data_IF_685297265713
#
_entry.id   IF_685297265713
#
_cell.length_a   1.000
_cell.length_b   1.000
_cell.length_c   1.000
_cell.angle_alpha   90.00
_cell.angle_beta   90.00
_cell.angle_gamma   90.00
#
_symmetry.space_group_name_H-M   'P 1'
#
loop_
_entity.id
_entity.type
_entity.pdbx_description
1 polymer ?
#
# COMPACT_ATOMS: atom_id res chain seq x y z
N UNK A 1 -11.65 -56.07 42.48
CA UNK A 1 -12.81 -55.29 41.92
C UNK A 1 -11.89 -53.62 41.68
N UNK A 2 -11.12 -53.45 40.84
CA UNK A 2 -10.47 -52.22 41.14
C UNK A 2 -11.19 -51.47 40.30
N UNK A 3 -11.90 -50.10 41.04
CA UNK A 3 -12.46 -48.81 40.25
C UNK A 3 -11.49 -47.94 39.73
N UNK A 4 -11.94 -47.95 37.89
CA UNK A 4 -11.48 -46.90 37.28
C UNK A 4 -12.09 -45.75 37.85
N UNK A 5 -10.73 -44.20 38.48
CA UNK A 5 -11.37 -42.99 38.89
C UNK A 5 -11.67 -42.70 37.39
N UNK A 6 -12.71 -42.06 36.78
CA UNK A 6 -13.25 -41.57 35.77
C UNK A 6 -13.04 -39.64 35.97
N UNK A 7 -12.18 -39.23 37.01
CA UNK A 7 -12.47 -38.15 37.12
C UNK A 7 -11.34 -37.34 36.24
N UNK A 8 -9.91 -37.88 36.32
CA UNK A 8 -8.66 -37.16 36.10
C UNK A 8 -8.68 -37.65 34.61
N UNK A 9 -10.21 -36.85 33.60
CA UNK A 9 -9.93 -36.05 32.61
C UNK A 9 -9.23 -34.47 32.46
N UNK A 10 -7.92 -34.63 32.70
CA UNK A 10 -7.05 -32.87 31.76
C UNK A 10 -7.88 -32.48 30.88
N UNK A 11 -8.33 -31.47 30.92
CA UNK A 11 -8.91 -31.24 29.78
C UNK A 11 -7.68 -30.69 29.09
N UNK A 12 -7.45 -30.90 27.33
CA UNK A 12 -6.67 -30.43 26.34
C UNK A 12 -6.18 -29.29 26.93
N UNK A 13 -4.63 -28.66 26.72
CA UNK A 13 -4.45 -27.39 27.31
C UNK A 13 -5.42 -26.26 26.08
N UNK A 14 -5.86 -25.30 26.75
CA UNK A 14 -7.27 -24.37 25.94
C UNK A 14 -6.22 -24.46 24.93
N UNK A 15 -7.05 -25.06 23.70
CA UNK A 15 -7.12 -24.62 22.23
C UNK A 15 -7.14 -22.85 22.24
N UNK A 16 -6.15 -22.08 22.28
CA UNK A 16 -5.64 -20.79 22.50
C UNK A 16 -6.70 -20.09 22.04
N UNK A 17 -7.64 -19.57 22.69
CA UNK A 17 -9.33 -18.86 22.27
C UNK A 17 -8.58 -18.05 21.12
N UNK A 18 -8.53 -17.97 20.14
CA UNK A 18 -8.67 -17.39 19.28
C UNK A 18 -9.43 -16.04 19.10
N UNK A 19 -8.91 -14.73 19.89
CA UNK A 19 -9.85 -14.33 20.08
C UNK A 19 -9.85 -12.89 19.38
N UNK A 20 -10.51 -13.15 17.77
CA UNK A 20 -10.66 -12.08 17.01
C UNK A 20 -10.89 -10.62 17.63
N UNK A 21 -10.02 -9.37 17.42
CA UNK A 21 -10.42 -8.41 17.88
C UNK A 21 -11.52 -7.64 17.32
N UNK A 22 -12.25 -7.12 18.82
CA UNK A 22 -13.26 -6.34 18.26
C UNK A 22 -13.29 -5.01 17.44
N UNK A 23 -14.23 -5.30 16.38
CA UNK A 23 -14.00 -4.00 15.03
C UNK A 23 -13.57 -2.56 15.99
N UNK A 24 -14.10 -2.39 16.84
CA UNK A 24 -13.98 -1.17 17.70
C UNK A 24 -12.45 -1.06 18.04
N UNK A 25 -11.83 -1.85 18.75
CA UNK A 25 -9.96 -2.02 18.82
C UNK A 25 -9.44 -1.51 17.73
N UNK A 26 -10.14 -1.75 16.28
CA UNK A 26 -8.99 -1.82 15.09
C UNK A 26 -9.09 -0.59 14.86
N UNK A 27 -10.08 0.23 15.18
CA UNK A 27 -10.63 1.67 14.58
C UNK A 27 -10.02 2.32 16.19
N UNK A 28 -8.99 2.46 16.66
CA UNK A 28 -8.45 3.36 17.66
C UNK A 28 -8.68 4.83 16.71
N UNK A 29 -9.59 5.69 17.13
CA UNK A 29 -9.67 7.04 16.16
C UNK A 29 -9.09 7.55 17.42
N UNK A 30 -8.12 9.05 17.11
CA UNK A 30 -6.90 9.65 17.41
C UNK A 30 -7.11 11.08 17.15
N UNK A 31 -6.62 12.07 17.69
CA UNK A 31 -6.31 13.26 17.36
C UNK A 31 -5.54 13.19 16.25
N UNK A 32 -4.81 12.28 16.01
CA UNK A 32 -3.63 12.47 14.50
C UNK A 32 -4.38 11.89 13.85
N UNK A 33 -5.47 11.33 13.72
CA UNK A 33 -6.91 10.58 12.67
C UNK A 33 -7.66 12.35 12.15
N UNK A 34 -7.92 12.69 13.00
CA UNK A 34 -8.52 13.77 12.63
C UNK A 34 -7.88 14.42 11.56
N UNK A 35 -6.33 15.02 12.18
CA UNK A 35 -5.07 16.16 11.75
C UNK A 35 -5.06 15.09 10.06
N UNK A 36 -4.70 13.92 9.97
CA UNK A 36 -4.81 13.57 8.64
C UNK A 36 -5.92 13.25 7.87
N UNK A 37 -6.85 12.94 8.39
CA UNK A 37 -8.00 13.57 7.94
C UNK A 37 -8.63 14.97 7.23
N UNK A 38 -8.11 15.82 8.06
CA UNK A 38 -8.12 17.22 7.27
C UNK A 38 -7.07 17.18 6.20
N UNK A 39 -5.64 17.16 6.68
CA UNK A 39 -4.70 16.41 5.47
C UNK A 39 -5.12 16.20 4.22
N UNK A 40 -5.78 14.83 4.28
CA UNK A 40 -6.09 14.02 2.94
C UNK A 40 -7.42 15.00 2.70
N UNK A 41 -8.41 15.55 3.03
CA UNK A 41 -9.15 16.28 2.68
C UNK A 41 -8.80 17.61 1.85
N UNK A 42 -7.89 17.93 2.25
CA UNK A 42 -6.60 19.14 1.78
C UNK A 42 -6.40 18.78 0.33
N UNK A 43 -5.45 17.18 0.47
CA UNK A 43 -5.05 17.29 -0.48
C UNK A 43 -6.34 16.54 -1.88
N UNK A 44 -6.88 16.09 -1.58
CA UNK A 44 -8.26 15.61 -2.59
C UNK A 44 -8.71 17.24 -2.96
N UNK A 45 -8.61 18.37 -2.19
CA UNK A 45 -9.21 19.33 -2.81
C UNK A 45 -7.89 20.10 -4.18
N UNK A 46 -6.59 20.03 -3.35
CA UNK A 46 -5.89 20.68 -4.39
C UNK A 46 -5.97 19.75 -5.56
N UNK A 47 -5.95 17.99 -5.26
CA UNK A 47 -6.24 17.31 -6.76
C UNK A 47 -7.48 17.74 -7.45
N UNK A 48 -8.64 17.79 -6.96
CA UNK A 48 -9.96 18.38 -7.47
C UNK A 48 -9.64 19.68 -8.39
N UNK A 49 -8.93 20.87 -7.77
CA UNK A 49 -8.89 21.80 -8.60
C UNK A 49 -7.60 21.72 -9.66
N UNK A 50 -6.39 20.81 -9.36
CA UNK A 50 -5.37 20.75 -10.09
C UNK A 50 -6.03 19.59 -11.31
N UNK A 51 -6.81 19.12 -11.54
CA UNK A 51 -7.42 17.72 -12.06
C UNK A 51 -8.91 18.45 -13.05
N UNK A 52 -9.13 19.65 -12.36
CA UNK A 52 -10.45 19.83 -12.84
C UNK A 52 -10.59 19.80 -14.75
N UNK A 53 -9.84 19.94 -15.45
CA UNK A 53 -9.54 19.65 -16.92
C UNK A 53 -9.95 18.26 -17.53
N UNK A 54 -9.42 17.60 -16.45
CA UNK A 54 -9.65 15.93 -16.61
C UNK A 54 -10.44 15.23 -15.86
N UNK A 55 -11.20 16.18 -15.36
CA UNK A 55 -12.52 16.04 -14.71
C UNK A 55 -13.52 16.20 -15.88
N UNK A 56 -13.38 17.21 -16.61
CA UNK A 56 -14.22 18.20 -17.50
C UNK A 56 -14.27 17.12 -18.93
N UNK A 57 -12.96 16.51 -19.24
CA UNK A 57 -12.45 15.69 -19.75
C UNK A 57 -13.06 13.94 -20.04
N UNK A 58 -13.39 13.43 -18.83
CA UNK A 58 -13.68 12.31 -18.47
C UNK A 58 -15.38 12.57 -18.51
N UNK A 59 -16.80 13.81 -18.22
CA UNK A 59 -17.49 13.70 -18.06
C UNK A 59 -18.23 14.15 -19.50
N UNK A 60 -16.86 14.94 -20.50
CA UNK A 60 -17.69 14.54 -21.86
C UNK A 60 -17.21 13.00 -22.65
N UNK A 61 -17.11 12.46 -22.31
CA UNK A 61 -16.46 11.08 -22.85
C UNK A 61 -17.80 10.11 -21.75
N UNK A 62 -18.68 10.48 -20.81
CA UNK A 62 -19.96 9.51 -20.79
C UNK A 62 -21.09 9.24 -21.66
N UNK A 63 -20.87 8.23 -21.79
CA UNK A 63 -21.95 8.01 -23.35
C UNK A 63 -23.52 8.08 -22.23
N UNK A 64 -24.17 8.83 -22.49
CA UNK A 64 -25.41 8.95 -21.63
C UNK A 64 -26.84 7.78 -22.11
N UNK A 65 -26.41 7.28 -23.24
CA UNK A 65 -26.90 6.38 -24.00
C UNK A 65 -26.78 4.62 -23.12
N UNK A 66 -25.94 4.81 -22.71
CA UNK A 66 -25.40 3.72 -21.66
C UNK A 66 -25.82 4.00 -19.78
N UNK A 67 -26.04 2.58 -19.36
CA UNK A 67 -26.27 2.80 -17.68
C UNK A 67 -24.71 3.31 -17.15
N UNK A 68 -25.03 4.33 -16.69
CA UNK A 68 -23.58 5.16 -15.66
C UNK A 68 -22.88 3.97 -14.66
N UNK A 69 -23.78 3.04 -13.82
CA UNK A 69 -22.91 1.88 -13.31
C UNK A 69 -21.76 1.14 -13.74
N UNK A 70 -21.91 0.76 -15.11
CA UNK A 70 -20.91 0.27 -16.17
C UNK A 70 -20.28 1.20 -17.15
N UNK A 71 -19.78 2.54 -16.48
CA UNK A 71 -19.03 2.95 -16.99
C UNK A 71 -18.19 3.74 -15.96
N UNK A 72 -18.99 3.69 -14.41
CA UNK A 72 -17.86 4.02 -13.29
C UNK A 72 -17.02 3.02 -12.82
N UNK A 73 -15.21 3.43 -12.92
CA UNK A 73 -14.02 2.65 -12.24
C UNK A 73 -14.71 2.34 -10.67
N UNK A 74 -15.43 0.73 -10.67
CA UNK A 74 -15.56 0.48 -9.32
C UNK A 74 -14.11 0.04 -8.68
N UNK A 75 -13.18 0.03 -9.38
CA UNK A 75 -11.96 -0.53 -8.59
C UNK A 75 -11.37 0.38 -8.25
N UNK A 76 -10.94 1.46 -8.59
CA UNK A 76 -10.92 2.70 -8.38
C UNK A 76 -11.24 3.63 -7.30
N UNK A 77 -12.63 3.09 -7.12
CA UNK A 77 -13.42 3.71 -6.15
C UNK A 77 -13.08 2.92 -4.92
N UNK A 78 -12.98 1.84 -5.07
CA UNK A 78 -12.79 0.98 -3.90
C UNK A 78 -11.45 1.15 -3.31
N UNK A 79 -10.39 0.85 -4.52
CA UNK A 79 -8.77 1.34 -3.90
C UNK A 79 -9.12 2.42 -2.55
N UNK A 80 -9.33 3.63 -3.52
CA UNK A 80 -9.82 4.75 -2.70
C UNK A 80 -10.11 4.84 -1.26
N UNK A 81 -11.54 4.10 -0.85
CA UNK A 81 -12.26 4.43 0.09
C UNK A 81 -11.64 3.39 0.97
N UNK A 82 -10.80 2.19 0.62
CA UNK A 82 -9.69 1.51 1.67
C UNK A 82 -8.64 1.88 2.10
N UNK A 83 -7.65 2.29 1.02
CA UNK A 83 -6.48 3.33 1.68
C UNK A 83 -7.36 4.30 2.49
N UNK A 84 -8.04 5.35 2.42
CA UNK A 84 -8.57 6.23 3.15
C UNK A 84 -9.19 5.73 4.82
N UNK A 85 -9.73 4.40 4.61
CA UNK A 85 -10.01 3.47 5.92
C UNK A 85 -8.54 3.32 6.70
N UNK A 86 -7.55 2.80 5.76
CA UNK A 86 -6.50 2.11 6.12
C UNK A 86 -5.67 3.26 7.28
N UNK A 87 -5.66 4.43 6.23
CA UNK A 87 -4.43 5.51 6.65
C UNK A 87 -4.83 5.88 8.18
N UNK A 88 -6.25 6.11 8.58
CA UNK A 88 -7.33 6.69 9.30
C UNK A 88 -7.03 5.39 10.76
N UNK A 89 -6.73 4.44 10.47
CA UNK A 89 -7.13 3.20 11.72
C UNK A 89 -5.25 3.33 12.10
N UNK A 90 -5.74 3.40 13.71
CA UNK A 90 -4.44 3.55 14.57
C UNK A 90 -3.36 4.57 13.92
N UNK A 91 -3.87 5.70 13.66
CA UNK A 91 -2.75 6.86 13.70
C UNK A 91 -2.52 7.38 14.32
N UNK A 92 -0.71 7.29 14.24
CA UNK A 92 -0.07 8.24 15.36
C UNK A 92 1.31 8.81 14.17
N UNK A 93 0.97 10.09 14.91
CA UNK A 93 1.98 11.14 13.53
C UNK A 93 3.85 10.86 14.38
N UNK A 94 3.51 10.26 15.28
CA UNK A 94 5.64 10.38 15.84
C UNK A 94 5.98 9.24 14.89
N UNK A 95 5.11 8.22 14.58
CA UNK A 95 5.53 6.67 13.88
C UNK A 95 5.48 6.94 12.14
N UNK A 96 4.03 7.88 12.20
CA UNK A 96 3.69 7.88 10.35
C UNK A 96 4.19 9.03 10.00
N UNK A 97 5.23 9.74 10.48
CA UNK A 97 6.35 11.14 9.99
C UNK A 97 7.65 10.81 9.26
N UNK A 98 8.07 9.19 9.69
CA UNK A 98 8.98 9.27 8.85
C UNK A 98 8.76 8.22 7.57
N UNK A 99 7.71 7.43 7.77
CA UNK A 99 7.06 6.60 6.81
C UNK A 99 6.14 7.74 5.50
N UNK A 100 5.80 8.84 5.96
CA UNK A 100 5.06 10.24 4.86
C UNK A 100 6.39 10.67 4.52
N UNK A 101 7.82 10.79 5.05
CA UNK A 101 8.57 11.60 4.57
C UNK A 101 9.75 10.92 3.41
N UNK A 102 9.66 9.28 3.73
CA UNK A 102 9.96 8.40 2.85
C UNK A 102 9.27 8.16 1.55
N UNK A 103 8.00 8.20 1.98
CA UNK A 103 6.71 8.04 1.21
C UNK A 103 6.80 9.42 -0.32
N UNK A 104 7.17 10.52 0.22
CA UNK A 104 7.33 11.71 -0.15
C UNK A 104 9.10 12.09 -1.27
N UNK A 105 9.73 11.69 -0.39
CA UNK A 105 11.05 11.46 -1.50
C UNK A 105 11.25 9.94 -2.17
N UNK A 106 10.57 8.88 -1.72
CA UNK A 106 10.50 7.91 -3.12
C UNK A 106 9.54 8.06 -3.97
N UNK A 107 8.28 8.91 -3.61
CA UNK A 107 7.73 9.53 -4.80
C UNK A 107 8.58 10.84 -5.86
N UNK A 108 8.93 11.88 -5.45
CA UNK A 108 10.04 12.08 -6.06
C UNK A 108 10.83 11.47 -7.17
N UNK A 109 11.75 10.69 -6.65
CA UNK A 109 12.39 9.61 -7.43
C UNK A 109 11.82 9.66 -8.30
N UNK A 110 10.70 8.29 -7.85
CA UNK A 110 9.91 7.58 -8.95
C UNK A 110 9.50 8.52 -10.02
N UNK A 111 8.48 9.67 -9.81
CA UNK A 111 7.66 10.31 -10.63
C UNK A 111 9.23 11.29 -11.50
N UNK A 112 10.08 11.65 -10.89
CA UNK A 112 11.16 12.22 -11.61
C UNK A 112 11.93 11.26 -12.75
N UNK A 113 12.18 9.65 -12.35
CA UNK A 113 12.32 8.74 -12.94
C UNK A 113 11.68 8.27 -14.52
N UNK A 114 10.16 8.18 -13.79
CA UNK A 114 9.49 7.55 -15.29
C UNK A 114 8.92 8.60 -16.47
N UNK A 115 8.62 9.76 -15.59
CA UNK A 115 7.96 11.03 -16.48
C UNK A 115 9.29 11.48 -17.24
N UNK A 116 10.70 11.50 -16.55
CA UNK A 116 11.91 12.28 -17.12
C UNK A 116 12.58 10.86 -18.95
N UNK A 117 11.92 9.74 -18.05
CA UNK A 117 12.30 8.29 -18.83
C UNK A 117 11.01 8.41 -20.30
N UNK A 118 10.01 9.25 -19.89
CA UNK A 118 9.31 8.67 -20.55
C UNK A 118 7.94 7.36 -20.63
N UNK A 119 8.71 6.66 -19.47
CA UNK A 119 8.16 5.14 -19.31
C UNK A 119 6.46 5.20 -18.84
N UNK A 120 6.10 6.56 -18.62
CA UNK A 120 4.79 7.18 -17.92
C UNK A 120 4.96 8.69 -18.39
N UNK A 121 3.20 9.38 -18.44
CA UNK A 121 2.98 10.42 -19.16
C UNK A 121 1.76 11.19 -18.61
N UNK A 122 1.80 11.91 -18.31
CA UNK A 122 0.84 12.54 -17.38
C UNK A 122 -0.06 13.53 -18.56
N UNK A 123 -1.59 13.78 -18.32
CA UNK A 123 -2.11 14.85 -19.27
C UNK A 123 -1.68 16.43 -19.06
N UNK A 124 -0.87 16.13 -18.33
CA UNK A 124 -0.66 17.98 -17.80
C UNK A 124 1.30 18.48 -17.90
N UNK A 125 1.82 17.12 -19.31
CA UNK A 125 3.13 16.89 -19.37
C UNK A 125 4.01 17.35 -18.71
N UNK A 126 3.63 17.53 -17.02
CA UNK A 126 4.60 18.01 -16.06
C UNK A 126 5.68 17.00 -15.58
N UNK A 127 7.04 17.48 -15.39
CA UNK A 127 8.38 15.85 -14.53
C UNK A 127 9.20 16.78 -14.30
N UNK A 128 9.05 16.19 -12.49
CA UNK A 128 7.91 15.45 -11.88
C UNK A 128 6.87 16.28 -12.19
N UNK A 129 5.86 15.70 -11.86
CA UNK A 129 4.25 16.68 -11.78
C UNK A 129 4.13 16.72 -9.97
N UNK A 130 4.03 17.83 -9.40
CA UNK A 130 4.32 18.20 -8.10
C UNK A 130 3.09 17.39 -7.55
N UNK A 131 1.83 17.92 -8.08
CA UNK A 131 0.75 17.21 -7.70
C UNK A 131 0.26 15.77 -7.23
N UNK A 132 0.76 14.95 -7.89
CA UNK A 132 1.32 13.88 -7.56
C UNK A 132 1.97 13.29 -6.20
N UNK A 133 3.02 13.90 -6.20
CA UNK A 133 3.63 13.63 -4.76
C UNK A 133 2.67 13.23 -3.93
N UNK A 134 2.17 14.02 -3.47
CA UNK A 134 1.16 13.65 -2.09
C UNK A 134 0.54 12.16 -2.14
N UNK A 135 0.24 11.87 -3.33
CA UNK A 135 -0.18 10.51 -3.29
C UNK A 135 0.86 9.20 -2.29
N UNK A 136 2.01 9.33 -2.70
CA UNK A 136 2.97 8.43 -2.27
C UNK A 136 3.20 8.08 -0.75
N UNK A 137 3.16 9.06 0.16
CA UNK A 137 2.71 8.92 1.59
C UNK A 137 1.32 8.15 1.92
N UNK A 138 0.61 8.37 1.27
CA UNK A 138 -1.23 7.82 1.48
C UNK A 138 -0.62 6.41 1.12
N UNK A 139 -0.15 6.13 -0.26
CA UNK A 139 0.16 4.73 -0.54
C UNK A 139 1.09 3.76 0.84
N UNK A 140 2.36 4.50 1.53
CA UNK A 140 3.31 3.99 2.15
C UNK A 140 2.27 3.76 3.65
N UNK A 141 1.45 4.92 3.74
CA UNK A 141 0.91 4.72 5.13
C UNK A 141 -0.06 2.94 4.70
N UNK A 142 -0.56 3.18 3.96
CA UNK A 142 -1.60 2.78 3.50
C UNK A 142 -1.03 0.95 3.52
N UNK A 143 -0.01 0.77 2.55
CA UNK A 143 0.83 -0.55 3.37
C UNK A 143 1.50 -0.81 4.21
N UNK A 144 1.75 0.09 5.66
CA UNK A 144 2.25 0.22 6.57
C UNK A 144 1.03 -0.42 7.57
N UNK A 145 0.22 0.28 7.26
CA UNK A 145 -1.83 -0.12 7.80
C UNK A 145 -2.03 -1.60 7.65
N UNK A 146 -1.56 -2.07 6.65
CA UNK A 146 -2.17 -3.35 6.16
C UNK A 146 -1.25 -4.31 6.42
N UNK A 147 -0.30 -4.37 5.94
CA UNK A 147 1.06 -5.14 7.13
C UNK A 147 0.79 -4.91 8.54
N UNK A 148 0.66 -3.95 9.02
CA UNK A 148 0.07 -4.05 10.52
C UNK A 148 -1.26 -4.82 10.86
N UNK A 149 -2.18 -4.88 10.18
CA UNK A 149 -3.47 -5.50 10.32
C UNK A 149 -3.45 -6.94 9.86
N UNK A 150 -2.73 -7.43 9.22
CA UNK A 150 -1.92 -8.96 8.76
C UNK A 150 -1.50 -9.41 10.16
N UNK A 151 -0.68 -8.66 10.96
CA UNK A 151 0.05 -8.71 11.68
C UNK A 151 -1.11 -8.94 12.74
N UNK A 152 -1.98 -7.96 13.23
CA UNK A 152 -3.22 -8.25 14.30
C UNK A 152 -3.88 -9.43 13.99
N UNK A 153 -4.29 -9.84 12.93
CA UNK A 153 -5.26 -11.08 12.42
C UNK A 153 -4.78 -12.33 12.79
N UNK A 154 -2.99 -12.41 12.84
CA UNK A 154 -2.83 -13.41 13.35
C UNK A 154 -2.62 -14.48 11.98
N UNK A 155 -2.67 -13.85 10.69
CA UNK A 155 -1.84 -15.34 9.90
C UNK A 155 -0.41 -15.71 10.02
N UNK A 156 -0.43 -16.79 10.42
CA UNK A 156 -0.08 -17.65 11.01
C UNK A 156 1.74 -17.42 10.85
N UNK A 157 2.38 -17.12 12.14
CA UNK A 157 3.64 -17.16 11.75
C UNK A 157 4.09 -18.26 11.43
N UNK A 158 3.28 -19.49 11.59
CA UNK A 158 4.00 -20.93 11.73
C UNK A 158 4.43 -21.16 10.16
N UNK A 159 4.39 -20.09 8.80
CA UNK A 159 4.46 -20.38 7.84
C UNK A 159 5.78 -19.82 7.55
N UNK A 160 6.50 -19.19 8.03
CA UNK A 160 8.17 -18.71 7.43
C UNK A 160 8.60 -19.22 6.65
N UNK A 161 8.65 -20.55 6.17
CA UNK A 161 9.42 -21.07 4.85
C UNK A 161 8.14 -20.85 3.61
N UNK A 162 7.26 -20.41 3.88
CA UNK A 162 6.24 -20.14 2.96
C UNK A 162 6.73 -18.47 2.40
N UNK A 163 6.83 -17.86 3.84
CA UNK A 163 7.03 -16.37 3.35
C UNK A 163 8.60 -16.20 2.49
N UNK A 164 9.44 -17.40 2.77
CA UNK A 164 10.97 -16.91 2.15
C UNK A 164 10.71 -17.76 1.17
N UNK A 165 10.48 -18.74 1.15
CA UNK A 165 10.16 -19.22 -0.81
C UNK A 165 9.40 -18.48 -1.50
N UNK A 166 7.92 -17.77 -1.31
CA UNK A 166 7.06 -16.73 -2.00
C UNK A 166 8.23 -15.26 -2.16
N UNK A 167 9.26 -14.64 -1.39
CA UNK A 167 9.44 -13.64 -1.16
C UNK A 167 10.71 -13.99 -2.38
N UNK A 168 11.76 -14.93 -2.42
CA UNK A 168 12.64 -15.71 -3.26
C UNK A 168 12.00 -16.25 -4.84
N UNK A 169 10.59 -16.00 -5.14
CA UNK A 169 9.84 -16.75 -5.75
C UNK A 169 9.23 -15.26 -6.58
N UNK A 170 9.25 -14.42 -5.89
CA UNK A 170 8.32 -13.33 -6.68
C UNK A 170 9.28 -11.92 -6.65
N UNK A 171 10.32 -11.77 -6.13
CA UNK A 171 11.14 -10.73 -6.27
C UNK A 171 12.17 -11.12 -7.37
N UNK A 172 12.44 -12.02 -7.55
CA UNK A 172 13.13 -12.46 -9.03
C UNK A 172 12.88 -11.84 -10.39
N UNK A 173 11.34 -12.85 -9.92
CA UNK A 173 10.64 -12.36 -11.30
C UNK A 173 10.25 -11.15 -11.14
N UNK A 174 9.68 -10.37 -10.24
CA UNK A 174 9.34 -8.88 -10.61
C UNK A 174 10.80 -8.33 -11.10
N UNK A 175 11.82 -8.64 -10.61
CA UNK A 175 13.44 -7.75 -11.43
C UNK A 175 13.12 -8.28 -12.61
N UNK A 176 12.90 -9.55 -12.64
CA UNK A 176 13.37 -9.88 -14.42
C UNK A 176 12.49 -9.30 -14.85
N UNK A 177 10.88 -9.34 -14.66
CA UNK A 177 10.34 -8.34 -15.73
C UNK A 177 10.20 -6.90 -15.93
N UNK A 178 11.19 -6.33 -14.77
CA UNK A 178 11.67 -4.95 -14.53
C UNK A 178 12.78 -4.98 -15.40
N UNK A 179 13.58 -5.41 -15.42
CA UNK A 179 14.91 -5.28 -16.46
C UNK A 179 14.08 -5.44 -17.71
N UNK A 180 13.32 -6.40 -17.75
CA UNK A 180 12.86 -6.09 -19.64
C UNK A 180 11.95 -4.59 -20.01
N UNK A 181 10.97 -4.39 -19.34
CA UNK A 181 10.27 -3.52 -19.09
C UNK A 181 11.03 -2.05 -19.54
N UNK A 182 12.36 -1.75 -18.28
CA UNK A 182 13.01 -0.48 -18.26
C UNK A 182 14.19 -0.69 -19.76
N UNK A 183 14.28 -1.67 -19.94
CA UNK A 183 15.46 -1.79 -21.16
C UNK A 183 15.92 -1.11 -21.98
N UNK A 184 14.86 -0.57 -22.27
CA UNK A 184 14.40 0.86 -23.43
C UNK A 184 15.58 2.54 -22.81
N UNK A 185 15.37 2.28 -21.80
CA UNK A 185 16.30 3.18 -21.03
C UNK A 185 17.40 2.85 -20.32
N UNK A 186 17.75 2.08 -20.43
CA UNK A 186 19.12 1.60 -19.43
C UNK A 186 20.25 2.74 -19.79
N UNK A 187 20.38 3.20 -20.93
CA UNK A 187 21.28 4.44 -20.81
C UNK A 187 20.70 5.85 -19.95
N UNK A 188 20.21 5.44 -18.87
CA UNK A 188 19.54 6.85 -18.44
C UNK A 188 20.45 6.59 -16.89
N UNK A 189 20.91 7.95 -16.26
CA UNK A 189 21.58 7.36 -15.09
C UNK A 189 20.66 7.20 -14.21
N UNK A 190 19.13 7.35 -14.14
CA UNK A 190 17.91 7.25 -13.06
C UNK A 190 17.54 5.58 -13.37
N UNK A 191 17.49 5.19 -14.26
CA UNK A 191 16.72 4.04 -14.58
C UNK A 191 18.04 3.06 -13.76
N UNK A 192 19.43 2.86 -14.17
CA UNK A 192 20.81 2.37 -13.19
C UNK A 192 20.26 2.15 -11.80
N UNK A 193 20.01 3.58 -11.28
CA UNK A 193 20.10 3.71 -9.72
C UNK A 193 18.91 3.11 -9.40
N UNK A 194 17.65 3.29 -10.32
CA UNK A 194 16.82 2.70 -9.92
C UNK A 194 16.88 0.85 -9.73
N UNK A 195 17.32 0.20 -10.89
CA UNK A 195 17.94 -1.29 -11.02
C UNK A 195 18.80 -1.47 -9.67
N UNK A 196 19.42 -0.52 -9.67
CA UNK A 196 20.74 -0.78 -8.37
C UNK A 196 19.92 -0.74 -6.52
N UNK A 197 19.36 0.10 -6.50
CA UNK A 197 18.04 0.04 -5.61
C UNK A 197 17.50 -0.57 -5.16
N UNK A 198 16.91 -1.46 -6.37
CA UNK A 198 15.72 -2.27 -6.56
C UNK A 198 16.35 -3.68 -5.99
N UNK A 199 17.81 -3.61 -6.68
CA UNK A 199 18.43 -5.26 -6.62
C UNK A 199 18.83 -5.10 -4.68
N UNK A 200 19.31 -4.26 -4.39
CA UNK A 200 19.97 -3.94 -2.69
C UNK A 200 18.75 -3.84 -2.17
N UNK A 201 17.36 -3.72 -2.33
CA UNK A 201 16.02 -3.78 -1.22
C UNK A 201 16.27 -5.36 -1.21
N UNK A 202 16.25 -5.98 -2.98
CA UNK A 202 16.04 -7.79 -3.24
C UNK A 202 16.77 -8.41 -2.18
N UNK A 203 18.17 -7.78 -2.23
CA UNK A 203 19.50 -9.03 -1.59
C UNK A 203 19.40 -8.64 0.21
N UNK A 204 18.57 -7.47 0.26
CA UNK A 204 19.24 -6.78 2.20
C UNK A 204 17.97 -6.80 3.15
N UNK A 205 16.76 -7.96 2.89
CA UNK A 205 15.42 -8.27 3.84
C UNK A 205 15.89 -8.78 5.58
N UNK A 206 16.10 -7.85 6.48
CA UNK A 206 15.80 -8.42 7.32
C UNK A 206 15.10 -9.62 7.86
N UNK A 207 13.82 -9.32 7.67
CA UNK A 207 12.89 -10.38 7.48
C UNK A 207 12.06 -10.32 6.26
N UNK A 208 11.60 -11.86 5.78
CA UNK A 208 11.34 -11.97 4.51
C UNK A 208 9.46 -11.78 4.60
N UNK A 209 9.20 -11.82 6.22
CA UNK A 209 7.58 -11.71 5.93
C UNK A 209 7.26 -9.96 5.70
N UNK A 210 8.45 -9.39 6.57
CA UNK A 210 8.08 -7.51 6.73
C UNK A 210 8.13 -6.99 5.31
N UNK A 211 9.24 -7.73 4.38
CA UNK A 211 9.47 -7.03 3.17
C UNK A 211 8.66 -7.71 1.81
#
# INVERSE_FOLDING_TARGET
MAGIDLTSFDPPPDSAARHWPRPASLFRWTRSSYLLLSLFFATLLVIGIVWWPLAQANMGAIDWSRPLWAQIDWLLIGIFAVMTLLVMAGANIKTDALIVAVGFAGGLVIESWGTQTHIWTYFTLERPPLWIIPAWPIASLSIDRLYRLFNRLALPTAHRRLFTVLYWLIFPIFYALMLTFVWPTRAQSLTLSALFLCAFLILTPTDHRAA
#
